data_IF_369066968394
#
_entry.id   IF_369066968394
#
_cell.length_a   1.000
_cell.length_b   1.000
_cell.length_c   1.000
_cell.angle_alpha   90.00
_cell.angle_beta   90.00
_cell.angle_gamma   90.00
#
_symmetry.space_group_name_H-M   'P 1'
#
loop_
_entity.id
_entity.type
_entity.pdbx_description
1 polymer ?
#
# COMPACT_ATOMS: atom_id res chain seq x y z
N UNK A 1 18.27 -18.09 20.56
CA UNK A 1 19.83 -18.04 21.50
C UNK A 1 20.12 -16.53 21.39
N UNK A 2 19.83 -15.16 21.73
CA UNK A 2 20.10 -14.20 21.68
C UNK A 2 21.14 -13.61 21.91
N UNK A 3 21.48 -13.47 20.44
CA UNK A 3 23.47 -12.69 20.10
C UNK A 3 22.80 -10.95 20.62
N UNK A 4 24.43 -10.44 21.71
CA UNK A 4 23.97 -9.07 22.33
C UNK A 4 24.83 -8.42 21.66
N UNK A 5 24.40 -6.92 21.20
CA UNK A 5 24.92 -5.86 20.47
C UNK A 5 25.60 -5.01 21.78
N UNK A 6 26.57 -4.79 21.80
CA UNK A 6 27.54 -4.03 23.06
C UNK A 6 27.60 -2.83 22.45
N UNK A 7 26.72 -1.58 23.08
CA UNK A 7 27.22 -0.35 22.91
C UNK A 7 28.11 0.09 23.58
N UNK A 8 29.61 0.55 22.84
CA UNK A 8 30.59 1.47 23.93
C UNK A 8 31.82 1.62 23.08
N UNK A 9 31.37 2.94 23.07
CA UNK A 9 32.35 3.97 22.55
C UNK A 9 32.37 5.12 23.37
N UNK A 10 33.61 5.08 24.09
CA UNK A 10 33.54 6.38 25.16
C UNK A 10 34.50 7.58 24.58
N UNK A 11 33.85 8.48 24.46
CA UNK A 11 34.13 9.66 24.11
C UNK A 11 35.05 10.17 24.64
N UNK A 12 36.16 10.55 25.23
CA UNK A 12 36.79 11.70 26.03
C UNK A 12 36.65 12.81 26.00
N UNK A 13 35.84 13.33 27.00
CA UNK A 13 35.22 14.96 27.32
C UNK A 13 36.13 15.68 28.47
N UNK A 14 37.28 16.06 27.84
CA UNK A 14 38.01 16.67 28.75
C UNK A 14 37.03 17.88 29.68
N UNK A 15 37.68 17.95 31.01
CA UNK A 15 37.24 18.10 32.20
C UNK A 15 37.21 20.00 32.25
N UNK A 16 36.89 21.09 32.06
CA UNK A 16 37.14 22.25 32.03
C UNK A 16 37.17 22.70 33.43
N UNK A 17 38.01 22.39 33.96
CA UNK A 17 37.75 22.74 35.34
C UNK A 17 37.51 24.67 36.02
N UNK A 18 36.19 25.23 35.87
CA UNK A 18 35.94 26.03 36.73
C UNK A 18 36.85 27.32 36.88
N UNK A 19 36.17 28.91 36.76
CA UNK A 19 35.84 29.55 37.49
C UNK A 19 35.40 31.20 37.14
N UNK A 20 33.72 31.04 36.95
CA UNK A 20 33.30 32.71 37.10
C UNK A 20 31.62 32.67 37.42
N UNK A 21 31.27 33.60 38.12
CA UNK A 21 30.03 33.37 38.80
C UNK A 21 29.10 33.64 37.78
N UNK A 22 29.43 33.69 36.65
CA UNK A 22 28.54 33.79 35.27
C UNK A 22 28.44 31.99 34.95
N UNK A 23 28.76 30.89 35.38
CA UNK A 23 28.44 29.46 35.28
C UNK A 23 27.20 29.28 36.28
N UNK A 24 27.66 30.01 37.60
CA UNK A 24 26.58 29.44 38.56
C UNK A 24 25.11 30.13 37.92
N UNK A 25 25.14 31.66 37.52
CA UNK A 25 24.11 32.27 37.37
C UNK A 25 23.29 31.83 35.89
N UNK A 26 24.23 31.34 35.41
CA UNK A 26 23.73 30.11 33.52
C UNK A 26 23.17 29.07 34.26
N UNK A 27 23.95 28.38 35.14
CA UNK A 27 23.63 26.88 36.01
C UNK A 27 21.64 27.25 36.84
N UNK A 28 21.91 28.32 37.26
CA UNK A 28 20.72 28.87 38.13
C UNK A 28 19.52 29.02 36.87
N UNK A 29 19.57 29.71 36.18
CA UNK A 29 18.88 30.33 35.14
C UNK A 29 18.34 28.61 34.57
N UNK A 30 19.41 27.86 33.82
CA UNK A 30 18.80 26.67 33.51
C UNK A 30 18.23 25.42 34.33
N UNK A 31 18.75 25.17 35.11
CA UNK A 31 17.97 24.61 36.32
C UNK A 31 16.56 24.92 36.54
N UNK A 32 16.13 26.79 36.45
CA UNK A 32 14.90 26.99 36.76
C UNK A 32 14.18 26.58 35.35
N UNK A 33 14.70 26.96 33.93
CA UNK A 33 13.86 27.02 33.00
C UNK A 33 13.83 25.25 32.84
N UNK A 34 14.33 24.40 33.24
CA UNK A 34 14.70 23.02 33.25
C UNK A 34 13.28 22.59 33.99
N UNK A 35 13.09 23.33 35.54
CA UNK A 35 12.35 23.15 36.11
C UNK A 35 11.05 23.35 35.75
N UNK A 36 10.45 24.00 35.22
CA UNK A 36 9.52 24.96 34.75
C UNK A 36 9.26 24.14 33.59
N UNK A 37 9.90 24.04 32.63
CA UNK A 37 9.56 22.74 31.33
C UNK A 37 9.16 21.43 32.13
N UNK A 38 9.44 20.87 32.99
CA UNK A 38 9.27 19.54 33.94
C UNK A 38 7.62 19.97 34.43
N UNK A 39 7.32 21.36 35.33
CA UNK A 39 6.04 21.24 35.81
C UNK A 39 5.28 21.73 34.58
N UNK A 40 5.35 22.35 33.27
CA UNK A 40 4.75 21.84 32.37
C UNK A 40 4.73 20.70 31.59
N UNK A 41 5.61 20.20 31.73
CA UNK A 41 5.52 18.28 30.74
C UNK A 41 4.60 17.64 32.02
N UNK A 42 4.34 17.62 33.44
CA UNK A 42 3.89 17.11 34.23
C UNK A 42 2.12 17.44 33.87
N UNK A 43 2.19 18.70 33.61
CA UNK A 43 0.29 19.51 33.57
C UNK A 43 -0.29 18.84 32.34
N UNK A 44 0.73 18.28 31.10
CA UNK A 44 0.00 18.19 29.89
C UNK A 44 0.09 16.91 29.71
N UNK A 45 0.16 15.86 30.96
CA UNK A 45 -0.13 14.27 30.83
C UNK A 45 -1.24 13.81 31.94
N UNK A 46 -2.43 14.89 31.55
CA UNK A 46 -3.76 14.59 32.47
C UNK A 46 -4.70 14.36 30.90
N UNK A 47 -4.22 14.27 29.62
CA UNK A 47 -4.71 12.83 29.00
C UNK A 47 -4.50 11.83 29.02
N UNK A 48 -5.79 11.09 29.84
CA UNK A 48 -5.04 9.97 30.20
C UNK A 48 -4.50 9.33 29.15
N UNK A 49 -4.19 8.02 29.30
CA UNK A 49 -3.63 6.69 28.48
C UNK A 49 -4.84 6.39 28.67
N UNK A 50 -5.66 6.40 27.86
CA UNK A 50 -7.02 5.50 28.28
C UNK A 50 -6.42 3.74 27.95
N UNK A 51 -6.15 3.39 29.16
CA UNK A 51 -6.48 2.18 29.59
C UNK A 51 -7.53 1.69 28.88
N UNK A 52 -8.05 1.70 27.84
CA UNK A 52 -9.34 0.72 26.91
C UNK A 52 -8.25 0.31 25.79
N UNK A 53 -7.72 -0.54 26.33
CA UNK A 53 -6.97 -1.73 25.55
C UNK A 53 -8.08 -3.32 25.76
N UNK A 54 -9.70 -2.80 24.89
CA UNK A 54 -10.30 -3.56 24.91
C UNK A 54 -10.55 -3.58 23.62
N UNK A 55 -9.00 -4.41 22.86
CA UNK A 55 -9.51 -4.83 21.80
C UNK A 55 -9.89 -6.50 21.96
N UNK A 56 -11.23 -6.65 21.90
CA UNK A 56 -11.46 -7.91 21.80
C UNK A 56 -12.21 -8.51 20.38
N UNK A 57 -10.55 -8.16 19.91
CA UNK A 57 -10.44 -9.28 18.40
C UNK A 57 -9.61 -10.21 19.10
N UNK A 58 -10.60 -11.48 19.12
CA UNK A 58 -10.12 -12.58 19.04
C UNK A 58 -9.36 -12.62 17.25
N UNK A 59 -8.29 -12.98 17.80
CA UNK A 59 -7.35 -12.51 16.49
C UNK A 59 -8.15 -13.77 15.41
N UNK A 60 -8.62 -12.72 14.23
CA UNK A 60 -8.88 -14.04 13.18
C UNK A 60 -8.07 -15.04 12.73
N UNK A 61 -8.45 -16.34 12.68
CA UNK A 61 -7.46 -17.79 12.69
C UNK A 61 -7.99 -17.75 11.24
N UNK A 62 -7.87 -17.21 10.09
CA UNK A 62 -8.28 -17.66 8.75
C UNK A 62 -7.40 -18.40 7.90
N UNK A 63 -7.55 -19.60 6.96
CA UNK A 63 -6.47 -19.92 6.12
C UNK A 63 -6.09 -19.29 5.11
N UNK A 64 -4.53 -19.61 4.84
CA UNK A 64 -3.90 -18.91 3.31
C UNK A 64 -4.38 -19.04 2.55
N UNK A 65 -5.41 -19.91 1.88
CA UNK A 65 -5.75 -20.03 1.07
C UNK A 65 -6.41 -18.74 0.01
N UNK A 66 -6.03 -18.63 -1.63
CA UNK A 66 -6.66 -17.73 -2.56
C UNK A 66 -7.43 -17.62 -3.41
N UNK A 67 -8.41 -17.48 -2.50
CA UNK A 67 -10.09 -17.16 -3.16
C UNK A 67 -10.57 -15.64 -2.58
N UNK A 68 -10.56 -14.74 -3.71
CA UNK A 68 -10.32 -13.66 -3.81
C UNK A 68 -11.86 -12.71 -3.73
N UNK A 69 -11.57 -11.64 -2.61
CA UNK A 69 -13.89 -11.49 -2.85
C UNK A 69 -13.43 -10.36 -2.76
N UNK A 70 -14.18 -9.58 -3.09
CA UNK A 70 -14.23 -7.70 -2.71
C UNK A 70 -15.04 -7.61 -2.04
N UNK A 71 -14.94 -6.98 -1.01
CA UNK A 71 -15.48 -6.25 0.31
C UNK A 71 -16.57 -4.99 -0.35
N UNK A 72 -17.17 -5.09 0.30
CA UNK A 72 -18.69 -3.80 -0.13
C UNK A 72 -17.97 -2.57 0.58
N UNK A 73 -16.86 -2.17 1.52
CA UNK A 73 -15.89 -1.23 1.42
C UNK A 73 -15.08 -1.03 0.16
N UNK A 74 -14.84 -1.80 -0.80
CA UNK A 74 -14.13 -1.62 -1.80
C UNK A 74 -12.47 -2.35 -1.57
N UNK A 75 -12.23 -3.21 -0.65
CA UNK A 75 -10.79 -3.39 -0.04
C UNK A 75 -10.96 -5.23 -0.55
N UNK A 76 -9.91 -5.22 -0.96
CA UNK A 76 -9.74 -6.93 -1.95
C UNK A 76 -9.50 -7.69 -0.27
N UNK A 77 -10.00 -8.59 -0.61
CA UNK A 77 -9.85 -9.58 0.54
C UNK A 77 -8.94 -11.46 -0.54
N UNK A 78 -8.24 -11.68 0.56
CA UNK A 78 -7.67 -12.62 0.08
C UNK A 78 -8.35 -14.20 -0.09
N UNK A 79 -9.49 -14.12 1.11
CA UNK A 79 -10.65 -15.02 0.89
C UNK A 79 -11.95 -14.23 1.76
N UNK A 80 -13.09 -15.27 2.11
CA UNK A 80 -14.32 -14.91 2.30
C UNK A 80 -13.66 -14.69 4.19
N UNK A 81 -13.13 -15.93 4.61
CA UNK A 81 -12.91 -15.88 5.81
C UNK A 81 -12.65 -14.67 6.53
N UNK A 82 -11.27 -14.13 5.78
CA UNK A 82 -10.78 -12.68 6.25
C UNK A 82 -11.51 -11.08 5.70
N UNK A 83 -12.69 -11.07 5.11
CA UNK A 83 -13.89 -10.28 4.82
C UNK A 83 -14.74 -10.42 6.09
N UNK A 84 -15.21 -11.67 6.60
CA UNK A 84 -15.87 -11.89 7.39
C UNK A 84 -15.65 -11.69 8.91
N UNK A 85 -13.98 -12.03 9.34
CA UNK A 85 -13.23 -11.45 10.07
C UNK A 85 -13.09 -9.77 10.19
N UNK A 86 -13.21 -8.68 8.82
CA UNK A 86 -13.68 -7.82 8.86
C UNK A 86 -15.07 -6.99 9.17
N UNK A 87 -15.94 -8.00 9.55
CA UNK A 87 -17.03 -7.61 9.79
C UNK A 87 -17.94 -6.81 8.18
N UNK A 88 -16.82 -7.00 7.32
CA UNK A 88 -17.36 -6.51 5.95
C UNK A 88 -18.32 -7.26 5.12
N UNK A 89 -19.61 -7.07 4.28
CA UNK A 89 -20.26 -7.92 3.34
C UNK A 89 -19.38 -7.96 2.14
N UNK A 90 -19.33 -8.91 1.31
CA UNK A 90 -18.76 -9.61 0.16
C UNK A 90 -19.49 -10.10 -0.87
N UNK A 91 -18.73 -9.77 -2.42
CA UNK A 91 -18.84 -10.68 -3.72
C UNK A 91 -17.60 -11.20 -3.59
N UNK A 92 -18.12 -12.69 -4.22
CA UNK A 92 -16.78 -13.08 -4.97
C UNK A 92 -16.05 -12.52 -6.36
N UNK A 93 -14.55 -12.82 -6.08
CA UNK A 93 -13.73 -12.35 -7.58
C UNK A 93 -13.31 -11.38 -6.88
N UNK A 94 -12.92 -10.11 -7.70
CA UNK A 94 -11.68 -9.06 -7.83
C UNK A 94 -12.62 -7.93 -7.32
N UNK A 95 -12.30 -7.07 -6.74
CA UNK A 95 -12.50 -5.86 -6.46
C UNK A 95 -12.53 -5.05 -8.08
N UNK A 96 -13.53 -4.27 -8.58
CA UNK A 96 -12.91 -3.26 -9.65
C UNK A 96 -11.62 -2.77 -9.44
N UNK A 97 -11.30 -2.06 -10.34
CA UNK A 97 -10.34 -1.38 -10.69
C UNK A 97 -10.23 0.14 -11.44
N UNK A 98 -10.25 1.55 -11.67
CA UNK A 98 -10.11 1.82 -12.39
C UNK A 98 -9.29 3.05 -13.23
N UNK A 99 -8.25 3.35 -14.09
CA UNK A 99 -7.24 3.33 -14.55
C UNK A 99 -7.28 4.38 -15.91
N UNK A 100 -7.07 4.70 -16.13
CA UNK A 100 -6.11 5.26 -17.50
C UNK A 100 -5.10 4.45 -18.41
N UNK A 101 -5.45 4.24 -19.63
CA UNK A 101 -4.55 3.35 -20.08
C UNK A 101 -4.50 3.86 -21.71
N UNK A 102 -3.89 2.64 -22.82
CA UNK A 102 -3.86 2.81 -24.12
C UNK A 102 -4.30 1.61 -24.51
N UNK A 103 -5.28 1.61 -25.58
CA UNK A 103 -5.32 0.59 -26.38
C UNK A 103 -4.19 0.26 -27.67
N UNK A 104 -3.69 -0.54 -27.71
CA UNK A 104 -2.88 -1.28 -28.58
C UNK A 104 -3.18 -2.92 -29.52
N UNK A 105 -2.66 -2.78 -30.87
CA UNK A 105 -2.32 -4.22 -31.29
C UNK A 105 -1.51 -4.10 -31.76
N UNK A 106 -1.02 -5.36 -31.26
CA UNK A 106 0.01 -6.14 -30.78
C UNK A 106 0.09 -7.39 -31.90
N UNK A 107 -0.50 -7.13 -33.31
CA UNK A 107 -0.74 -8.01 -34.19
C UNK A 107 -1.56 -9.10 -34.19
N UNK A 108 -1.89 -10.21 -35.09
CA UNK A 108 -2.72 -11.07 -35.19
C UNK A 108 -2.36 -12.19 -34.36
N UNK A 109 -3.55 -13.09 -33.90
CA UNK A 109 -3.44 -13.79 -32.29
C UNK A 109 -2.44 -15.09 -33.25
N UNK A 110 -2.64 -15.48 -34.68
CA UNK A 110 -2.34 -16.67 -35.18
C UNK A 110 -0.61 -16.25 -35.37
N UNK A 111 0.07 -15.17 -35.84
CA UNK A 111 1.62 -15.11 -35.98
C UNK A 111 2.40 -14.77 -34.02
N UNK A 112 1.82 -15.18 -33.44
CA UNK A 112 2.53 -14.51 -32.78
C UNK A 112 1.80 -12.90 -31.63
N UNK A 113 0.73 -12.67 -32.52
CA UNK A 113 0.65 -11.41 -31.79
C UNK A 113 -0.35 -11.72 -30.60
N UNK A 114 -0.43 -10.22 -29.81
CA UNK A 114 -1.73 -11.02 -28.33
C UNK A 114 -3.46 -10.04 -29.05
N UNK A 115 -3.11 -9.70 -30.57
CA UNK A 115 -4.42 -9.04 -30.75
C UNK A 115 -4.51 -7.94 -30.17
N UNK A 116 -6.05 -7.26 -29.81
CA UNK A 116 -5.84 -5.79 -29.15
C UNK A 116 -5.85 -5.96 -27.15
N UNK A 117 -5.38 -5.54 -26.80
CA UNK A 117 -4.40 -5.28 -26.01
C UNK A 117 -4.61 -3.86 -24.86
N UNK A 118 -5.02 -3.84 -23.83
CA UNK A 118 -4.90 -2.54 -22.76
C UNK A 118 -3.59 -2.06 -22.30
N UNK A 119 -2.57 -1.14 -22.65
CA UNK A 119 -1.43 -1.21 -22.09
C UNK A 119 -1.50 -0.32 -21.10
N UNK A 120 -0.86 -0.50 -19.81
CA UNK A 120 -1.30 0.18 -18.23
C UNK A 120 0.32 1.25 -18.35
N UNK A 121 0.50 2.33 -18.35
CA UNK A 121 1.86 3.11 -17.45
C UNK A 121 2.30 2.66 -16.30
N UNK A 122 3.30 3.07 -15.40
CA UNK A 122 3.58 3.07 -14.42
C UNK A 122 4.87 3.87 -14.20
N UNK A 123 5.42 4.12 -13.20
CA UNK A 123 6.60 5.08 -12.76
C UNK A 123 7.68 4.22 -13.39
N UNK A 124 7.51 2.73 -13.35
CA UNK A 124 8.80 2.10 -13.62
C UNK A 124 8.45 1.08 -15.35
N UNK A 125 7.71 0.79 -15.54
CA UNK A 125 7.32 0.04 -16.69
C UNK A 125 5.87 -0.27 -17.38
N UNK A 126 4.95 -0.88 -17.80
CA UNK A 126 4.25 -0.69 -18.78
C UNK A 126 3.18 -2.16 -18.07
N UNK A 127 2.32 -2.79 -18.02
CA UNK A 127 1.53 -4.23 -17.59
C UNK A 127 0.68 -3.97 -18.80
N UNK A 128 0.93 -5.29 -19.79
CA UNK A 128 -0.06 -5.26 -20.76
C UNK A 128 -1.24 -6.36 -20.47
N UNK A 129 -2.80 -6.07 -20.49
CA UNK A 129 -3.61 -6.81 -19.81
C UNK A 129 -3.87 -7.30 -21.86
N UNK A 130 -4.58 -8.30 -21.45
CA UNK A 130 -5.84 -8.73 -22.25
C UNK A 130 -7.18 -8.54 -21.74
N UNK A 131 -8.34 -7.68 -22.70
CA UNK A 131 -9.71 -7.29 -22.32
C UNK A 131 -10.15 -8.68 -22.78
N UNK A 132 -11.52 -9.03 -21.70
CA UNK A 132 -12.13 -10.24 -22.42
C UNK A 132 -13.03 -10.12 -23.53
N UNK A 133 -13.29 -8.73 -23.60
CA UNK A 133 -14.26 -8.29 -24.65
C UNK A 133 -14.05 -6.76 -24.88
N UNK A 134 -13.42 -6.50 -25.90
CA UNK A 134 -13.39 -4.87 -26.60
C UNK A 134 -14.25 -4.56 -27.37
N UNK A 135 -14.85 -3.30 -26.95
CA UNK A 135 -16.41 -2.88 -28.17
C UNK A 135 -15.10 -2.15 -29.83
N UNK A 136 -15.83 -2.70 -30.68
CA UNK A 136 -15.26 -2.41 -31.99
C UNK A 136 -15.03 -1.27 -31.97
N UNK A 137 -15.34 0.23 -31.71
CA UNK A 137 -15.41 1.58 -31.52
C UNK A 137 -13.95 2.00 -30.77
N UNK A 138 -13.57 0.80 -29.42
CA UNK A 138 -12.41 0.94 -28.71
C UNK A 138 -11.22 0.11 -29.44
N UNK A 139 -11.53 -0.30 -31.12
CA UNK A 139 -10.42 -1.02 -31.51
C UNK A 139 -9.61 0.01 -32.60
N UNK A 140 -8.77 0.51 -32.00
CA UNK A 140 -8.12 1.89 -32.83
C UNK A 140 -6.30 2.05 -31.78
N UNK A 141 -5.69 1.83 -32.34
CA UNK A 141 -4.33 1.08 -32.17
C UNK A 141 -3.92 2.95 -31.39
N UNK A 142 -3.23 2.66 -30.48
CA UNK A 142 -3.05 4.03 -29.82
C UNK A 142 -4.02 4.71 -29.29
N UNK A 143 -5.01 4.32 -29.33
CA UNK A 143 -6.54 5.10 -28.60
C UNK A 143 -6.22 4.90 -26.60
N UNK A 144 -6.51 6.61 -25.89
CA UNK A 144 -6.49 6.76 -25.01
C UNK A 144 -7.34 6.95 -24.25
N UNK A 145 -7.79 5.33 -22.93
CA UNK A 145 -8.87 5.43 -22.81
C UNK A 145 -8.77 5.22 -21.34
N UNK A 146 -9.94 5.47 -20.36
CA UNK A 146 -10.33 5.86 -18.96
C UNK A 146 -10.58 3.72 -18.93
N UNK A 147 -10.33 3.04 -18.31
CA UNK A 147 -11.24 1.62 -18.20
C UNK A 147 -11.22 1.54 -17.12
N UNK A 148 -12.61 1.09 -16.35
CA UNK A 148 -13.06 0.02 -15.13
C UNK A 148 -12.32 -1.18 -15.50
N UNK A 149 -12.25 -2.22 -14.90
CA UNK A 149 -12.15 -3.33 -14.41
C UNK A 149 -12.20 -4.30 -13.71
N UNK A 150 -12.06 -5.42 -13.57
CA UNK A 150 -12.06 -6.39 -12.49
C UNK A 150 -10.70 -7.50 -13.68
N UNK A 151 -9.85 -7.63 -12.51
CA UNK A 151 -8.69 -8.96 -12.79
C UNK A 151 -9.53 -10.11 -12.82
N UNK A 152 -8.86 -11.39 -13.17
CA UNK A 152 -9.43 -12.42 -13.70
C UNK A 152 -8.28 -13.72 -13.38
N UNK A 153 -8.91 -14.94 -12.63
CA UNK A 153 -7.79 -15.91 -12.98
C UNK A 153 -7.34 -16.29 -14.64
N UNK A 154 -7.64 -15.70 -15.67
CA UNK A 154 -7.52 -15.72 -16.66
C UNK A 154 -6.15 -15.55 -17.66
N UNK A 155 -5.12 -16.39 -18.40
CA UNK A 155 -4.31 -15.94 -18.74
C UNK A 155 -4.41 -15.83 -20.39
N UNK A 156 -3.95 -15.09 -21.18
CA UNK A 156 -4.05 -15.45 -22.70
C UNK A 156 -2.59 -15.57 -23.05
N UNK A 157 -2.22 -16.65 -24.08
CA UNK A 157 -1.08 -16.31 -25.06
C UNK A 157 -0.66 -15.36 -25.37
N UNK A 158 0.62 -14.63 -25.42
CA UNK A 158 0.99 -13.36 -26.54
C UNK A 158 2.20 -13.73 -26.86
N UNK A 159 2.93 -13.61 -27.68
CA UNK A 159 4.13 -13.82 -28.22
C UNK A 159 5.04 -15.66 -27.99
N UNK A 160 5.97 -15.37 -28.24
CA UNK A 160 7.21 -16.62 -27.30
C UNK A 160 7.06 -16.06 -25.70
N UNK A 161 6.36 -15.35 -25.11
CA UNK A 161 6.55 -14.48 -24.13
C UNK A 161 5.82 -15.38 -22.77
N UNK A 162 5.59 -14.42 -22.20
CA UNK A 162 4.86 -15.00 -20.35
C UNK A 162 3.24 -14.39 -21.02
N UNK A 163 2.15 -15.82 -20.60
CA UNK A 163 1.30 -15.20 -20.76
C UNK A 163 0.86 -14.23 -19.84
N UNK A 164 0.06 -13.41 -20.95
CA UNK A 164 -0.94 -11.68 -20.72
C UNK A 164 -1.71 -12.04 -19.58
N UNK A 165 -2.16 -11.22 -18.06
CA UNK A 165 -3.49 -11.47 -17.87
C UNK A 165 -4.48 -10.93 -18.42
N UNK A 166 -5.56 -11.67 -18.35
CA UNK A 166 -7.04 -11.12 -18.57
C UNK A 166 -8.06 -10.42 -17.76
N UNK A 167 -8.37 -9.49 -18.61
CA UNK A 167 -9.64 -8.27 -17.57
C UNK A 167 -11.15 -8.27 -17.86
N UNK A 168 -11.45 -8.62 -17.23
CA UNK A 168 -13.42 -8.37 -17.36
C UNK A 168 -12.86 -6.93 -17.77
N UNK A 169 -13.55 -6.08 -18.39
CA UNK A 169 -13.85 -4.75 -18.92
C UNK A 169 -15.46 -4.90 -18.42
N UNK A 170 -15.56 -3.64 -17.67
CA UNK A 170 -16.89 -3.50 -16.94
C UNK A 170 -17.39 -2.32 -17.42
N UNK A 171 -16.51 -0.95 -17.53
CA UNK A 171 -16.67 0.12 -18.29
C UNK A 171 -15.58 0.65 -19.06
N UNK A 172 -15.82 1.12 -20.50
CA UNK A 172 -14.63 2.01 -21.12
C UNK A 172 -15.33 3.48 -21.44
N UNK A 173 -14.67 4.71 -21.72
CA UNK A 173 -14.60 5.38 -22.27
C UNK A 173 -13.07 6.06 -22.91
N UNK A 174 -13.39 7.06 -24.35
CA UNK A 174 -11.79 7.66 -24.53
C UNK A 174 -11.40 9.03 -23.71
N UNK A 175 -10.27 9.18 -23.70
CA UNK A 175 -9.96 10.37 -23.09
C UNK A 175 -9.54 11.63 -23.97
#
# INVERSE_FOLDING_TARGET
MPMKIKSGGAVSLRTVKTNSIISKKIYLIMKNLISLIALVCMGIFSSGCCCHCDDDTEPCICPEYYSPVCGDDGVQYDNECFAECAGVGYTAGFCPEERDGLVRYLGPLPTDGCGWVIEFAFSTGTDIFRPDTLEAQFMTDSLAVHVKYKSTFQTSPCGLGTPIPVIEVLEMSEL
#
